data_IF_113419956712
#
_entry.id   IF_113419956712
#
_cell.length_a   1.000
_cell.length_b   1.000
_cell.length_c   1.000
_cell.angle_alpha   90.00
_cell.angle_beta   90.00
_cell.angle_gamma   90.00
#
_symmetry.space_group_name_H-M   'P 1'
#
loop_
_entity.id
_entity.type
_entity.pdbx_description
1 polymer ?
#
# COMPACT_ATOMS: atom_id res chain seq x y z
N UNK A 1 22.56 -30.21 7.73
CA UNK A 1 21.33 -30.22 6.97
C UNK A 1 20.43 -28.85 7.09
N UNK A 2 19.82 -28.41 5.70
CA UNK A 2 19.46 -27.13 5.26
C UNK A 2 18.02 -27.21 5.74
N UNK A 3 17.69 -26.17 6.69
CA UNK A 3 16.65 -26.48 7.28
C UNK A 3 16.14 -24.37 6.87
N UNK A 4 15.97 -24.57 5.35
CA UNK A 4 15.59 -23.43 5.00
C UNK A 4 13.90 -22.79 6.24
N UNK A 5 14.14 -21.28 6.37
CA UNK A 5 13.36 -20.64 7.43
C UNK A 5 12.03 -20.60 6.37
N UNK A 6 10.70 -21.62 6.38
CA UNK A 6 9.71 -21.87 5.41
C UNK A 6 9.17 -20.04 5.51
N UNK A 7 8.75 -19.78 4.03
CA UNK A 7 8.55 -18.34 3.97
C UNK A 7 7.21 -18.28 4.67
N UNK A 8 6.73 -17.84 6.05
CA UNK A 8 5.97 -16.98 6.80
C UNK A 8 4.75 -16.26 5.55
N UNK A 9 3.82 -16.65 4.84
CA UNK A 9 3.05 -16.32 4.33
C UNK A 9 3.18 -15.49 4.94
N UNK A 10 3.06 -13.60 4.32
CA UNK A 10 2.52 -12.40 5.60
C UNK A 10 1.14 -12.22 5.76
N UNK A 11 0.38 -12.75 6.83
CA UNK A 11 -0.88 -12.83 7.19
C UNK A 11 -1.90 -11.12 6.32
N UNK A 12 -2.90 -11.64 5.89
CA UNK A 12 -3.14 -10.28 4.94
C UNK A 12 -3.89 -8.65 6.04
N UNK A 13 -4.16 -9.21 7.30
CA UNK A 13 -3.59 -8.68 7.88
C UNK A 13 -2.01 -7.37 7.88
N UNK A 14 -1.84 -7.86 8.10
CA UNK A 14 -0.26 -7.22 7.71
C UNK A 14 0.26 -6.55 6.51
N UNK A 15 0.30 -7.24 5.90
CA UNK A 15 -0.04 -6.28 4.21
C UNK A 15 -0.94 -4.92 3.98
N UNK A 16 -2.17 -5.13 4.75
CA UNK A 16 -3.39 -4.45 4.75
C UNK A 16 -2.85 -3.32 5.82
N UNK A 17 -2.19 -3.42 6.92
CA UNK A 17 -1.80 -2.21 7.52
C UNK A 17 -0.70 -1.52 6.84
N UNK A 18 0.54 -2.42 6.36
CA UNK A 18 1.27 -1.60 5.46
C UNK A 18 0.98 -0.76 4.34
N UNK A 19 -0.11 -1.45 3.70
CA UNK A 19 -0.53 -0.54 2.34
C UNK A 19 -1.31 0.43 3.14
N UNK A 20 -2.08 0.52 4.17
CA UNK A 20 -3.19 1.53 4.61
C UNK A 20 -1.60 2.77 4.94
N UNK A 21 -0.81 2.53 5.51
CA UNK A 21 0.05 3.67 5.94
C UNK A 21 0.86 3.84 4.52
N UNK A 22 1.21 3.40 3.86
CA UNK A 22 2.05 3.87 2.59
C UNK A 22 0.70 5.05 1.56
N UNK A 23 -0.51 4.71 1.73
CA UNK A 23 -1.34 4.87 1.31
C UNK A 23 -1.78 6.44 1.60
N UNK A 24 -1.84 6.18 3.08
CA UNK A 24 -1.59 8.04 3.97
C UNK A 24 -0.25 8.62 3.31
N UNK A 25 0.85 8.04 3.52
CA UNK A 25 2.18 9.29 2.62
C UNK A 25 1.54 9.33 1.79
N UNK A 26 1.09 8.98 0.69
CA UNK A 26 0.89 9.48 -0.48
C UNK A 26 -0.02 9.87 -0.37
N UNK A 27 -1.43 10.35 0.00
CA UNK A 27 -2.52 11.42 -0.30
C UNK A 27 -1.92 12.49 0.24
N UNK A 28 -1.05 12.86 2.07
CA UNK A 28 -0.49 13.69 1.91
C UNK A 28 0.50 14.19 1.14
N UNK A 29 1.41 13.87 0.84
CA UNK A 29 2.23 14.18 -0.50
C UNK A 29 1.13 14.84 -2.31
N UNK A 30 0.05 13.95 -2.35
CA UNK A 30 -0.84 14.32 -2.76
C UNK A 30 -1.83 15.78 -2.69
N UNK A 31 -1.82 16.22 -1.60
CA UNK A 31 -2.75 16.95 -1.13
C UNK A 31 -1.55 18.34 -1.03
N UNK A 32 -0.27 18.08 -1.12
CA UNK A 32 1.29 18.60 -1.00
C UNK A 32 1.55 19.15 -2.13
N UNK A 33 1.20 18.08 -3.48
CA UNK A 33 1.63 18.94 -4.31
C UNK A 33 -0.08 19.10 -5.39
N UNK A 34 -0.79 18.95 -4.73
CA UNK A 34 -2.48 18.91 -5.60
C UNK A 34 -2.44 17.92 -6.76
N UNK A 35 -1.36 17.13 -6.64
CA UNK A 35 -1.33 15.84 -7.84
C UNK A 35 -1.45 14.68 -7.61
N UNK A 36 -2.41 13.91 -7.11
CA UNK A 36 -2.47 12.43 -6.87
C UNK A 36 -1.63 11.39 -7.99
N UNK A 37 -1.85 11.64 -9.15
CA UNK A 37 -0.84 11.12 -9.96
C UNK A 37 0.48 11.01 -9.99
N UNK A 38 0.92 12.18 -9.54
CA UNK A 38 2.55 12.81 -9.54
C UNK A 38 2.88 11.99 -8.04
N UNK A 39 2.19 11.97 -6.87
CA UNK A 39 2.90 11.82 -5.62
C UNK A 39 1.85 9.80 -6.16
N UNK A 40 1.18 8.97 -6.20
CA UNK A 40 1.62 8.16 -7.16
C UNK A 40 2.65 7.33 -7.58
N UNK A 41 3.12 8.21 -8.85
CA UNK A 41 4.12 7.82 -9.28
C UNK A 41 5.74 7.98 -8.58
N UNK A 42 5.85 8.70 -7.77
CA UNK A 42 6.41 9.17 -6.70
C UNK A 42 6.88 8.23 -5.81
N UNK A 43 5.51 7.47 -5.79
CA UNK A 43 5.64 6.11 -4.27
C UNK A 43 5.52 5.00 -5.25
N UNK A 44 5.70 5.06 -6.69
CA UNK A 44 5.59 3.36 -7.06
C UNK A 44 4.22 2.83 -6.73
N UNK A 45 3.13 3.48 -6.33
CA UNK A 45 1.94 3.25 -6.35
C UNK A 45 0.74 3.11 -7.27
N UNK A 46 0.48 1.63 -7.83
CA UNK A 46 -0.66 1.41 -8.78
C UNK A 46 -1.93 2.20 -8.31
N UNK A 47 -2.37 2.77 -9.12
CA UNK A 47 -4.40 2.70 -8.93
C UNK A 47 -5.01 1.95 -8.75
N UNK A 48 -4.60 1.00 -8.94
CA UNK A 48 -5.16 -0.28 -9.01
C UNK A 48 -5.16 -0.95 -7.80
N UNK A 49 -4.21 -0.71 -6.90
CA UNK A 49 -3.97 -1.38 -5.40
C UNK A 49 -4.83 0.17 -4.41
N UNK A 50 -5.23 1.25 -4.83
CA UNK A 50 -5.78 2.21 -4.30
C UNK A 50 -7.29 1.71 -4.32
N UNK A 51 -7.90 1.83 -5.37
CA UNK A 51 -9.40 0.99 -5.21
C UNK A 51 -9.81 -0.12 -4.81
N UNK A 52 -8.62 -1.36 -4.84
CA UNK A 52 -8.60 -2.09 -4.00
C UNK A 52 -9.17 -2.24 -2.92
N UNK A 53 -7.88 -1.42 -2.10
CA UNK A 53 -7.62 -1.10 -0.62
C UNK A 53 -8.92 -0.39 -0.49
N UNK A 54 -9.50 0.86 -1.22
CA UNK A 54 -10.90 1.20 -1.10
C UNK A 54 -11.73 0.50 -0.88
N UNK A 55 -11.97 -0.31 -1.69
CA UNK A 55 -13.53 -1.43 -1.71
C UNK A 55 -13.13 -2.41 -0.19
N UNK A 56 -11.72 -2.63 0.06
CA UNK A 56 -11.72 -3.46 1.58
C UNK A 56 -11.78 -2.62 2.48
N UNK A 57 -11.49 -1.18 2.80
CA UNK A 57 -11.56 -0.49 3.93
C UNK A 57 -12.73 0.43 4.04
N UNK A 58 -13.53 0.47 2.92
CA UNK A 58 -14.58 1.04 3.43
C UNK A 58 -16.16 0.49 3.38
N UNK A 59 -16.20 -1.25 3.59
CA UNK A 59 -17.31 -1.80 3.80
C UNK A 59 -16.93 -2.09 5.69
#
# INVERSE_FOLDING_TARGET
>A
MDGTPKATRPRARDAKTKVAQSRMSVLELARELGNVAEACRQRGMDRTSLYEWKRRFWV
#
